data_IF_938306476501
#
_entry.id   IF_938306476501
#
_cell.length_a   1.000
_cell.length_b   1.000
_cell.length_c   1.000
_cell.angle_alpha   90.00
_cell.angle_beta   90.00
_cell.angle_gamma   90.00
#
_symmetry.space_group_name_H-M   'P 1'
#
loop_
_entity.id
_entity.type
_entity.pdbx_description
1 polymer ?
#
# COMPACT_ATOMS: atom_id res chain seq x y z
N UNK A 1 1.35 1.86 -7.57
CA UNK A 1 0.22 2.37 -8.38
C UNK A 1 -0.70 2.90 -7.80
N UNK A 2 -2.00 2.28 -6.94
CA UNK A 2 -3.15 2.86 -6.68
C UNK A 2 -2.93 3.81 -6.04
N UNK A 3 -1.78 3.80 -5.06
CA UNK A 3 -1.37 4.71 -4.12
C UNK A 3 -1.08 6.28 -5.11
N UNK A 4 0.06 6.19 -5.75
CA UNK A 4 0.30 7.35 -6.61
C UNK A 4 -0.48 7.66 -7.63
N UNK A 5 -1.78 6.96 -7.97
CA UNK A 5 -2.88 7.61 -9.13
C UNK A 5 -4.00 8.49 -8.11
N UNK A 6 -3.91 8.35 -6.37
CA UNK A 6 -4.53 9.18 -6.32
C UNK A 6 -3.89 10.45 -5.79
N UNK A 7 -2.77 10.55 -5.60
CA UNK A 7 -2.38 11.72 -5.33
C UNK A 7 -2.12 12.30 -6.63
N UNK A 8 -1.32 11.93 -7.78
CA UNK A 8 -1.99 12.33 -9.24
C UNK A 8 -3.28 13.16 -9.54
N UNK A 9 -4.24 12.28 -9.35
CA UNK A 9 -5.48 12.71 -9.04
C UNK A 9 -5.79 13.73 -7.89
N UNK A 10 -5.23 14.18 -7.16
CA UNK A 10 -5.32 15.05 -6.38
C UNK A 10 -4.75 16.48 -6.92
N UNK A 11 -3.55 15.89 -7.34
CA UNK A 11 -2.67 17.30 -8.08
C UNK A 11 -3.25 17.89 -9.60
N UNK A 12 -3.77 17.37 -10.00
CA UNK A 12 -4.20 17.41 -11.35
C UNK A 12 -5.82 18.25 -11.32
N UNK A 13 -6.46 17.45 -10.12
CA UNK A 13 -7.72 18.75 -9.88
C UNK A 13 -7.40 20.02 -9.09
N UNK A 14 -6.31 20.04 -8.29
CA UNK A 14 -5.79 20.76 -7.37
C UNK A 14 -5.26 22.02 -8.65
N UNK A 15 -4.58 21.66 -9.72
CA UNK A 15 -4.06 22.77 -10.57
C UNK A 15 -4.91 23.28 -11.53
N UNK A 16 -6.38 22.44 -11.88
CA UNK A 16 -7.27 22.95 -13.14
C UNK A 16 -8.29 23.52 -12.07
N UNK A 17 -8.66 23.57 -11.25
CA UNK A 17 -9.88 24.02 -9.88
C UNK A 17 -9.32 25.15 -8.98
N UNK A 18 -8.43 25.09 -8.85
CA UNK A 18 -7.82 25.75 -7.49
C UNK A 18 -8.36 25.29 -6.30
N UNK A 19 -8.81 23.44 -6.62
CA UNK A 19 -8.97 23.09 -5.37
C UNK A 19 -8.19 22.91 -4.30
N UNK A 20 -7.99 22.93 -2.74
CA UNK A 20 -7.19 22.61 -1.90
C UNK A 20 -6.70 21.37 -2.43
N UNK A 21 -5.55 21.12 -2.15
CA UNK A 21 -4.46 20.13 -2.29
C UNK A 21 -3.51 19.78 -0.79
N UNK A 22 -2.89 18.44 -0.47
CA UNK A 22 -2.45 17.99 0.56
C UNK A 22 -1.28 17.99 0.41
N UNK A 23 -0.33 17.16 1.20
CA UNK A 23 0.96 16.77 0.98
C UNK A 23 0.60 15.30 0.37
N UNK A 24 1.68 14.69 -0.71
CA UNK A 24 1.72 13.66 -1.01
C UNK A 24 2.09 12.98 -0.04
N UNK A 25 1.30 11.51 0.10
CA UNK A 25 1.74 10.58 1.33
C UNK A 25 0.95 9.46 0.18
N UNK A 26 2.39 8.37 0.15
CA UNK A 26 2.30 7.21 -0.07
C UNK A 26 2.03 6.09 0.93
N UNK A 27 2.15 4.27 0.81
CA UNK A 27 1.95 3.57 0.69
C UNK A 27 1.93 2.50 -0.04
N UNK A 28 2.38 1.52 0.27
CA UNK A 28 2.41 -0.46 -0.23
C UNK A 28 2.58 -0.99 0.52
N UNK A 29 1.85 -2.27 0.33
CA UNK A 29 2.16 -3.41 0.89
C UNK A 29 2.16 -4.03 0.07
N UNK A 30 3.07 -5.25 -0.43
CA UNK A 30 2.98 -6.49 -1.15
C UNK A 30 2.91 -7.72 -0.45
N UNK A 31 2.06 -8.46 -0.63
CA UNK A 31 1.74 -9.76 -0.13
C UNK A 31 2.20 -11.02 -1.01
N UNK A 32 2.94 -11.92 -0.51
CA UNK A 32 3.23 -12.87 -1.42
C UNK A 32 2.75 -14.50 -0.59
N UNK A 33 2.17 -15.24 -1.67
CA UNK A 33 1.46 -16.83 -1.02
C UNK A 33 2.71 -17.52 -1.34
N UNK A 34 3.30 -17.87 -0.23
CA UNK A 34 4.43 -19.28 -0.11
C UNK A 34 3.71 -20.80 -0.59
N UNK A 35 2.62 -21.12 0.42
CA UNK A 35 1.81 -22.10 0.30
C UNK A 35 0.52 -21.80 0.85
N UNK A 36 -0.59 -22.79 0.88
CA UNK A 36 -1.73 -22.97 1.32
C UNK A 36 -2.02 -22.12 3.28
N UNK A 37 -2.63 -21.46 3.39
CA UNK A 37 -2.64 -20.46 4.54
C UNK A 37 -1.14 -20.16 4.94
N UNK A 38 -0.08 -19.78 4.00
CA UNK A 38 1.19 -19.55 4.10
C UNK A 38 1.87 -17.76 3.39
N UNK A 39 0.94 -16.87 4.15
CA UNK A 39 1.20 -15.55 3.61
C UNK A 39 2.55 -14.72 4.18
N UNK A 40 3.29 -13.87 3.40
CA UNK A 40 4.00 -13.30 3.79
C UNK A 40 3.71 -12.10 3.36
N UNK A 41 4.76 -10.49 3.89
CA UNK A 41 3.92 -9.53 3.74
C UNK A 41 5.36 -8.17 3.64
N UNK A 42 5.61 -7.31 2.26
CA UNK A 42 6.30 -6.45 2.54
C UNK A 42 5.96 -5.25 2.43
N UNK A 43 5.89 -4.19 3.15
CA UNK A 43 5.50 -3.14 3.07
C UNK A 43 5.86 -1.15 3.86
N UNK A 44 5.39 -0.40 3.17
CA UNK A 44 6.21 1.03 3.60
C UNK A 44 4.83 2.12 3.62
N UNK A 45 5.08 3.19 4.16
CA UNK A 45 4.66 4.65 4.32
C UNK A 45 5.56 5.37 3.99
N UNK A 46 5.15 6.66 2.52
CA UNK A 46 6.45 7.07 1.99
C UNK A 46 5.91 9.04 2.12
N UNK A 47 6.53 9.88 1.95
CA UNK A 47 6.44 11.32 1.76
C UNK A 47 7.06 11.99 0.53
N UNK A 48 6.97 12.75 -0.22
CA UNK A 48 7.94 13.54 -1.20
C UNK A 48 8.56 14.11 0.20
N UNK A 49 9.98 13.89 -0.49
CA UNK A 49 11.48 14.93 0.66
C UNK A 49 11.75 15.48 -0.75
N UNK A 50 12.36 16.81 -0.78
CA UNK A 50 13.19 17.75 -1.41
C UNK A 50 13.47 17.12 -2.64
N UNK A 51 13.99 16.11 -3.11
CA UNK A 51 14.64 15.25 -4.18
C UNK A 51 13.88 14.03 -4.71
N UNK A 52 13.25 13.91 -3.84
CA UNK A 52 12.88 11.69 -4.17
C UNK A 52 11.85 11.50 -3.16
N UNK A 53 11.53 10.22 -3.50
CA UNK A 53 10.01 9.91 -2.27
C UNK A 53 10.89 8.72 -1.18
N UNK A 54 10.90 9.21 0.05
CA UNK A 54 11.38 8.73 1.08
C UNK A 54 10.57 8.13 1.42
N UNK A 55 11.09 6.79 2.27
CA UNK A 55 10.42 6.27 3.39
C UNK A 55 10.32 6.07 4.31
N UNK A 56 9.27 6.57 5.47
CA UNK A 56 9.41 7.00 6.72
C UNK A 56 9.42 5.98 7.49
N UNK A 57 8.71 5.02 7.08
CA UNK A 57 8.36 3.55 7.87
C UNK A 57 8.16 2.07 7.36
N UNK A 58 8.69 1.41 7.76
CA UNK A 58 8.86 0.32 6.49
C UNK A 58 8.74 -1.09 7.28
N UNK A 59 8.23 -2.11 7.42
CA UNK A 59 8.21 -3.56 7.84
C UNK A 59 7.81 -4.63 6.44
N UNK A 60 8.95 -5.54 7.11
CA UNK A 60 8.99 -6.90 6.32
C UNK A 60 8.42 -8.50 7.14
N UNK A 61 7.69 -9.64 6.90
CA UNK A 61 7.81 -10.35 7.52
C UNK A 61 8.97 -11.41 7.61
N UNK A 62 9.46 -11.99 8.76
CA UNK A 62 10.61 -12.77 9.35
C UNK A 62 10.32 -14.06 9.17
N UNK A 63 11.64 -14.65 8.72
CA UNK A 63 11.97 -15.96 8.22
C UNK A 63 11.15 -17.23 9.41
N UNK A 64 10.98 -16.92 10.71
CA UNK A 64 10.59 -17.94 11.46
C UNK A 64 9.10 -17.18 12.34
N UNK A 65 7.90 -16.35 11.47
CA UNK A 65 6.97 -16.37 11.80
C UNK A 65 6.32 -17.65 12.74
N UNK A 66 5.25 -17.47 13.58
CA UNK A 66 4.04 -18.13 14.23
C UNK A 66 3.02 -18.96 13.00
N UNK A 67 3.23 -20.25 12.52
CA UNK A 67 1.93 -20.54 10.88
C UNK A 67 0.80 -19.39 11.56
N UNK A 68 0.32 -19.41 12.89
CA UNK A 68 -0.95 -18.60 12.21
C UNK A 68 -0.91 -17.28 12.35
N UNK A 69 -0.08 -16.58 12.55
CA UNK A 69 0.53 -15.05 12.06
C UNK A 69 0.47 -15.04 10.43
N UNK A 70 1.19 -16.12 10.37
CA UNK A 70 1.31 -16.30 8.33
C UNK A 70 0.11 -16.73 7.91
N UNK A 71 -0.75 -17.60 8.63
CA UNK A 71 -2.19 -17.66 8.26
C UNK A 71 -2.91 -16.67 8.61
N UNK A 72 -3.14 -15.71 9.23
CA UNK A 72 -3.42 -14.19 9.64
C UNK A 72 -3.29 -13.59 8.16
N UNK A 73 -1.58 -13.28 8.14
CA UNK A 73 -1.19 -12.41 6.68
C UNK A 73 -1.73 -13.04 5.58
N UNK A 74 -2.25 -14.77 5.17
CA UNK A 74 -2.69 -14.84 3.83
C UNK A 74 -3.99 -14.46 3.91
N UNK A 75 -4.91 -14.74 5.03
CA UNK A 75 -6.30 -14.27 5.14
C UNK A 75 -6.60 -12.38 5.05
N UNK A 76 -5.34 -12.09 5.46
CA UNK A 76 -5.27 -10.11 5.30
C UNK A 76 -5.17 -10.18 3.30
N UNK A 77 -4.33 -10.82 2.82
CA UNK A 77 -3.84 -10.43 1.90
C UNK A 77 -5.72 -11.23 0.67
N UNK A 78 -6.30 -11.64 1.03
CA UNK A 78 -7.33 -12.06 0.48
C UNK A 78 -8.39 -10.60 0.61
N UNK A 79 -8.51 -10.21 1.66
CA UNK A 79 -9.60 -8.52 2.52
C UNK A 79 -8.64 -7.72 1.34
N UNK A 80 -7.37 -7.56 1.24
CA UNK A 80 -6.39 -6.37 0.55
C UNK A 80 -6.98 -6.43 -0.85
N UNK A 81 -6.83 -8.14 -1.42
CA UNK A 81 -6.93 -8.15 -3.37
C UNK A 81 -9.10 -7.90 -3.92
N UNK A 82 -9.56 -8.13 -2.43
CA UNK A 82 -10.75 -7.42 -2.98
C UNK A 82 -11.05 -5.74 -2.97
N UNK A 83 -10.74 -5.43 -1.73
CA UNK A 83 -10.57 -4.16 -1.67
C UNK A 83 -10.08 -3.11 -2.69
N UNK A 84 -8.49 -3.45 -3.10
CA UNK A 84 -8.02 -2.64 -3.62
C UNK A 84 -8.50 -3.08 -5.27
N UNK A 85 -9.12 -3.79 -5.65
CA UNK A 85 -9.47 -4.09 -7.02
C UNK A 85 -11.02 -3.13 -7.22
N UNK A 86 -12.17 -3.05 -5.71
CA UNK A 86 -12.90 -2.13 -5.72
C UNK A 86 -12.73 -0.95 -5.72
N UNK A 87 -11.31 -0.67 -5.18
CA UNK A 87 -11.43 0.70 -5.21
C UNK A 87 -11.22 1.33 -6.54
N UNK A 88 -10.43 0.38 -7.23
CA UNK A 88 -9.37 0.87 -8.24
C UNK A 88 -11.24 0.76 -9.45
N UNK A 89 -12.19 -0.13 -9.71
CA UNK A 89 -12.51 -0.89 -10.87
C UNK A 89 -14.30 -0.07 -10.33
N UNK A 90 -14.96 -0.26 -9.09
CA UNK A 90 -16.07 -0.34 -8.25
C UNK A 90 -16.27 -1.43 -7.90
#
# INVERSE_FOLDING_TARGET
>A
ANSQAKVAAMAVRGALTDARTFPARFANTCWSLIATDDGVKVGARYTAGDESIVSEDSFVSHTEEDPALRKRTYEESLGWYDGISRDIFG
#
